data_IF_258712681516
#
_entry.id   IF_258712681516
#
_cell.length_a   1.000
_cell.length_b   1.000
_cell.length_c   1.000
_cell.angle_alpha   90.00
_cell.angle_beta   90.00
_cell.angle_gamma   90.00
#
_symmetry.space_group_name_H-M   'P 1'
#
loop_
_entity.id
_entity.type
_entity.pdbx_description
1 polymer ?
#
# COMPACT_ATOMS: atom_id res chain seq x y z
N UNK A 1 8.73 8.13 -31.96
CA UNK A 1 7.70 7.44 -31.07
C UNK A 1 7.69 5.84 -31.65
N UNK A 2 8.32 4.84 -31.35
CA UNK A 2 7.97 3.60 -31.83
C UNK A 2 6.26 3.22 -31.56
N UNK A 3 5.86 2.36 -32.59
CA UNK A 3 4.48 1.79 -32.06
C UNK A 3 4.30 0.88 -30.61
N UNK A 4 5.56 0.16 -30.05
CA UNK A 4 5.47 -0.20 -28.80
C UNK A 4 5.60 0.67 -28.09
N UNK A 5 5.82 2.17 -27.87
CA UNK A 5 5.82 3.48 -27.24
C UNK A 5 4.49 3.62 -26.66
N UNK A 6 3.83 4.16 -28.02
CA UNK A 6 2.56 4.39 -27.89
C UNK A 6 1.62 3.18 -27.23
N UNK A 7 1.69 1.93 -27.32
CA UNK A 7 1.03 1.21 -26.90
C UNK A 7 1.40 0.91 -25.19
N UNK A 8 2.10 0.91 -24.98
CA UNK A 8 2.90 1.03 -23.52
C UNK A 8 2.38 2.58 -22.85
N UNK A 9 2.23 3.42 -23.66
CA UNK A 9 1.52 4.67 -22.78
C UNK A 9 0.24 4.81 -22.76
N UNK A 10 -0.61 3.53 -23.52
CA UNK A 10 -2.33 2.92 -23.23
C UNK A 10 -2.17 2.05 -22.38
N UNK A 11 -1.17 1.10 -22.04
CA UNK A 11 -0.69 0.34 -20.77
C UNK A 11 -0.67 1.04 -19.39
N UNK A 12 0.00 2.48 -19.04
CA UNK A 12 0.28 3.41 -18.34
C UNK A 12 -1.30 4.07 -17.78
N UNK A 13 -2.00 4.89 -18.87
CA UNK A 13 -3.21 5.42 -18.65
C UNK A 13 -4.31 4.75 -18.17
N UNK A 14 -4.54 2.94 -18.62
CA UNK A 14 -5.31 2.04 -18.00
C UNK A 14 -4.53 0.75 -18.15
N UNK A 15 -3.49 0.17 -16.82
CA UNK A 15 -3.14 -0.85 -16.24
C UNK A 15 -4.17 -1.77 -16.13
N UNK A 16 -5.82 -1.89 -16.21
CA UNK A 16 -6.33 -3.00 -15.79
C UNK A 16 -7.04 -3.44 -17.31
N UNK A 17 -6.47 -2.72 -18.39
CA UNK A 17 -7.07 -3.34 -19.55
C UNK A 17 -6.00 -4.00 -20.47
N UNK A 18 -6.52 -4.98 -21.00
CA UNK A 18 -5.46 -6.51 -21.34
C UNK A 18 -5.19 -5.71 -22.43
N UNK A 19 -6.37 -5.45 -23.81
CA UNK A 19 -5.87 -4.89 -25.16
C UNK A 19 -4.53 -4.04 -25.35
N UNK A 20 -4.08 -3.44 -25.25
CA UNK A 20 -2.91 -2.86 -25.26
C UNK A 20 -1.86 -3.62 -24.84
N UNK A 21 -1.42 -4.20 -23.58
CA UNK A 21 -0.96 -5.13 -23.47
C UNK A 21 -0.69 -6.67 -24.57
N UNK A 22 -2.17 -7.07 -25.30
CA UNK A 22 -1.89 -8.08 -26.09
C UNK A 22 -1.29 -7.67 -27.28
N UNK A 23 -1.85 -5.87 -27.85
CA UNK A 23 -1.27 -5.20 -29.00
C UNK A 23 0.52 -5.02 -28.59
N UNK A 24 0.57 -5.25 -27.75
CA UNK A 24 2.03 -4.81 -27.10
C UNK A 24 2.63 -6.24 -27.53
N UNK A 25 2.19 -8.12 -27.07
CA UNK A 25 2.90 -8.92 -27.56
C UNK A 25 2.82 -9.12 -28.97
N UNK A 26 2.15 -8.47 -30.06
CA UNK A 26 1.55 -8.93 -31.15
C UNK A 26 2.85 -8.23 -31.94
N UNK A 27 2.42 -6.85 -31.30
CA UNK A 27 4.51 -5.79 -31.80
C UNK A 27 5.41 -6.79 -31.49
N UNK A 28 5.46 -7.45 -30.19
CA UNK A 28 6.77 -7.90 -29.94
C UNK A 28 7.28 -9.45 -30.69
N UNK A 29 6.09 -9.93 -31.03
CA UNK A 29 6.24 -10.94 -31.72
C UNK A 29 7.09 -11.77 -33.07
N UNK A 30 7.79 -10.39 -33.37
CA UNK A 30 8.99 -11.12 -34.42
C UNK A 30 10.09 -10.55 -33.96
N UNK A 31 10.39 -9.53 -33.04
CA UNK A 31 11.19 -9.01 -32.10
C UNK A 31 12.07 -9.94 -31.00
N UNK A 32 10.83 -10.00 -30.41
CA UNK A 32 11.39 -10.81 -29.32
C UNK A 32 9.74 -11.81 -28.74
N UNK A 33 9.95 -13.13 -29.33
CA UNK A 33 8.54 -13.71 -29.43
C UNK A 33 8.75 -14.81 -28.13
N UNK A 34 9.82 -14.84 -26.97
CA UNK A 34 9.94 -15.19 -25.74
C UNK A 34 8.61 -13.61 -24.90
N UNK A 35 9.10 -12.79 -25.19
CA UNK A 35 8.62 -11.47 -24.46
C UNK A 35 7.16 -11.90 -24.77
N UNK A 36 7.12 -11.77 -26.32
CA UNK A 36 5.34 -11.75 -26.28
C UNK A 36 4.68 -13.01 -25.78
N UNK A 37 5.16 -14.01 -25.91
CA UNK A 37 4.64 -15.12 -25.53
C UNK A 37 4.20 -14.73 -24.27
N UNK A 38 5.32 -14.76 -23.43
CA UNK A 38 5.24 -14.11 -21.51
C UNK A 38 4.22 -13.56 -21.41
N UNK A 39 3.88 -12.26 -22.16
CA UNK A 39 2.83 -11.31 -22.25
C UNK A 39 1.75 -12.44 -22.08
N UNK A 40 1.55 -12.67 -22.73
CA UNK A 40 0.40 -13.77 -23.50
C UNK A 40 -0.10 -14.79 -22.22
N UNK A 41 0.90 -15.48 -21.78
CA UNK A 41 0.97 -16.40 -20.79
C UNK A 41 0.36 -15.25 -19.28
N UNK A 42 0.73 -14.82 -19.18
CA UNK A 42 0.71 -13.67 -17.86
C UNK A 42 -0.82 -13.27 -17.96
N UNK A 43 -1.30 -12.77 -19.12
CA UNK A 43 -2.63 -12.25 -19.52
C UNK A 43 -3.53 -13.45 -19.16
N UNK A 44 -3.24 -15.12 -19.34
CA UNK A 44 -4.16 -16.08 -19.41
C UNK A 44 -4.32 -16.94 -17.79
N UNK A 45 -3.37 -16.31 -17.36
CA UNK A 45 -3.35 -16.71 -15.96
C UNK A 45 -4.54 -16.30 -14.93
N UNK A 46 -5.09 -14.78 -14.28
CA UNK A 46 -6.10 -14.84 -13.98
C UNK A 46 -7.19 -15.41 -14.12
N UNK A 47 -7.90 -15.71 -13.58
CA UNK A 47 -9.78 -16.11 -13.45
C UNK A 47 -9.99 -17.05 -12.94
N UNK A 48 -11.43 -17.63 -13.22
CA UNK A 48 -11.58 -19.46 -13.28
C UNK A 48 -11.01 -20.18 -13.91
N UNK A 49 -10.14 -21.58 -13.90
CA UNK A 49 -9.34 -21.90 -14.91
C UNK A 49 -9.47 -23.77 -13.99
N UNK A 50 -9.10 -24.38 -14.53
CA UNK A 50 -8.64 -25.51 -14.32
C UNK A 50 -7.07 -25.96 -13.22
N UNK A 51 -6.86 -26.78 -12.50
CA UNK A 51 -6.05 -25.83 -11.76
C UNK A 51 -4.54 -26.68 -11.98
N UNK A 52 -4.71 -28.17 -13.27
CA UNK A 52 -3.53 -28.44 -13.77
C UNK A 52 -2.94 -27.80 -15.07
N UNK A 53 -4.14 -26.65 -15.79
CA UNK A 53 -3.85 -25.65 -16.91
C UNK A 53 -3.06 -24.22 -15.97
N UNK A 54 -3.66 -24.44 -14.58
CA UNK A 54 -2.77 -22.73 -14.17
C UNK A 54 -1.33 -23.62 -14.12
N UNK A 55 -1.32 -24.72 -13.34
CA UNK A 55 0.16 -25.41 -13.28
C UNK A 55 1.17 -25.09 -14.35
N UNK A 56 0.48 -25.60 -15.54
CA UNK A 56 1.24 -25.44 -16.58
C UNK A 56 1.24 -24.02 -17.12
N UNK A 57 0.48 -22.88 -16.98
CA UNK A 57 1.28 -21.61 -17.45
C UNK A 57 1.84 -20.97 -16.38
N UNK A 58 1.86 -21.45 -14.81
CA UNK A 58 3.19 -21.18 -14.35
C UNK A 58 4.26 -21.56 -14.45
N UNK A 59 4.06 -22.51 -14.88
CA UNK A 59 5.53 -23.46 -15.04
C UNK A 59 6.27 -22.68 -16.32
N UNK A 60 5.08 -22.07 -17.13
CA UNK A 60 5.47 -21.73 -18.56
C UNK A 60 5.95 -20.04 -17.82
N UNK A 61 5.80 -19.54 -17.01
CA UNK A 61 5.99 -17.93 -17.06
C UNK A 61 7.25 -18.55 -15.95
N UNK A 62 7.75 -19.38 -15.40
CA UNK A 62 9.27 -19.47 -15.05
C UNK A 62 9.76 -20.28 -15.70
N UNK A 63 10.04 -21.15 -16.89
CA UNK A 63 10.61 -21.38 -17.95
C UNK A 63 10.96 -19.98 -18.65
N UNK A 64 10.31 -19.23 -19.20
CA UNK A 64 10.28 -18.07 -20.04
C UNK A 64 11.32 -17.11 -18.99
N UNK A 65 11.34 -17.11 -17.98
CA UNK A 65 11.92 -16.29 -17.01
C UNK A 65 13.04 -16.79 -16.92
N UNK A 66 13.49 -18.27 -16.81
CA UNK A 66 15.14 -18.44 -16.61
C UNK A 66 15.33 -18.25 -17.58
N UNK A 67 15.01 -18.60 -18.73
CA UNK A 67 15.33 -18.32 -20.21
C UNK A 67 15.91 -17.36 -20.77
N UNK A 68 15.38 -15.94 -20.17
CA UNK A 68 15.27 -14.52 -21.17
C UNK A 68 15.04 -13.45 -19.39
N UNK A 69 14.63 -13.88 -18.89
CA UNK A 69 14.82 -12.72 -17.75
C UNK A 69 15.90 -11.54 -17.76
N UNK A 70 17.76 -12.16 -17.34
CA UNK A 70 18.75 -11.53 -17.58
C UNK A 70 19.06 -10.82 -19.07
N UNK A 71 18.26 -11.05 -19.94
CA UNK A 71 18.27 -9.96 -21.40
C UNK A 71 17.12 -8.98 -20.92
N UNK A 72 16.28 -9.37 -20.61
CA UNK A 72 15.29 -8.51 -20.49
C UNK A 72 15.13 -6.97 -19.24
N UNK A 73 16.11 -7.49 -18.19
CA UNK A 73 16.96 -6.54 -17.27
C UNK A 73 18.25 -5.56 -17.69
N UNK A 74 18.41 -6.44 -19.15
CA UNK A 74 19.37 -5.89 -19.65
C UNK A 74 19.48 -4.20 -19.41
N UNK A 75 18.80 -3.55 -19.91
CA UNK A 75 18.30 -2.39 -20.41
C UNK A 75 18.28 -1.22 -18.62
N UNK A 76 17.65 -2.24 -17.75
CA UNK A 76 17.58 -1.96 -16.68
C UNK A 76 18.60 -1.69 -15.23
N UNK A 77 20.13 -2.33 -16.14
CA UNK A 77 21.05 -2.64 -15.28
C UNK A 77 21.96 -1.50 -14.43
N UNK A 78 22.01 -0.43 -15.12
CA UNK A 78 22.52 0.72 -14.82
C UNK A 78 21.68 1.79 -13.43
N UNK A 79 20.43 0.88 -13.12
CA UNK A 79 19.41 1.72 -12.68
C UNK A 79 19.59 0.56 -11.29
N UNK A 80 20.31 -0.50 -11.08
CA UNK A 80 20.66 -1.36 -9.46
C UNK A 80 19.07 -1.98 -9.79
N UNK A 81 17.85 -2.29 -10.44
CA UNK A 81 17.12 -2.38 -9.83
C UNK A 81 16.95 -3.68 -9.35
N UNK A 82 16.39 -4.03 -7.76
CA UNK A 82 15.92 -5.22 -7.01
C UNK A 82 14.77 -5.91 -7.04
N UNK A 83 14.29 -7.20 -7.02
CA UNK A 83 13.80 -7.83 -7.20
C UNK A 83 12.25 -7.38 -8.00
N UNK A 84 12.86 -7.01 -9.15
CA UNK A 84 11.54 -6.48 -10.61
C UNK A 84 10.29 -7.47 -10.62
N UNK A 85 9.41 -7.21 -10.39
CA UNK A 85 8.00 -8.41 -10.27
C UNK A 85 7.34 -7.56 -11.58
N UNK A 86 7.37 -9.08 -12.22
CA UNK A 86 6.31 -8.66 -13.47
C UNK A 86 5.14 -9.17 -13.50
N UNK A 87 3.98 -8.35 -13.45
CA UNK A 87 2.56 -8.23 -13.55
C UNK A 87 1.65 -8.21 -15.23
N UNK A 88 1.58 -9.03 -15.30
CA UNK A 88 0.27 -9.45 -17.10
C UNK A 88 2.06 -8.75 -18.17
N UNK A 89 2.81 -9.27 -17.89
CA UNK A 89 4.07 -9.37 -19.12
C UNK A 89 4.63 -8.32 -18.85
N UNK A 90 4.54 -7.08 -17.94
CA UNK A 90 5.60 -5.99 -17.80
C UNK A 90 6.04 -5.33 -16.26
N UNK A 91 7.11 -5.00 -15.99
CA UNK A 91 7.75 -4.72 -14.46
C UNK A 91 6.63 -3.49 -14.20
N UNK A 92 5.73 -3.93 -12.93
CA UNK A 92 4.87 -2.88 -12.42
C UNK A 92 5.11 -2.49 -11.22
N UNK A 93 5.87 -3.62 -10.59
CA UNK A 93 6.61 -3.29 -9.60
C UNK A 93 8.06 -3.28 -9.35
N UNK A 94 9.23 -2.90 -8.56
CA UNK A 94 10.31 -2.13 -8.17
C UNK A 94 11.03 -2.00 -6.93
N UNK A 95 11.90 -2.32 -6.41
CA UNK A 95 12.75 -1.20 -5.59
C UNK A 95 14.21 -1.10 -6.13
N UNK A 96 14.23 0.21 -5.65
CA UNK A 96 15.80 0.54 -5.90
C UNK A 96 16.28 1.96 -4.99
N UNK A 97 17.51 2.08 -4.84
CA UNK A 97 17.93 3.45 -4.00
C UNK A 97 17.46 4.53 -5.01
N UNK A 98 17.17 6.09 -4.02
CA UNK A 98 16.61 7.28 -4.55
C UNK A 98 17.41 8.05 -5.50
N UNK A 99 19.05 7.79 -5.38
CA UNK A 99 19.99 8.43 -6.33
C UNK A 99 19.99 7.77 -8.02
N UNK A 100 19.17 6.14 -7.86
CA UNK A 100 19.20 5.27 -8.76
C UNK A 100 18.15 5.93 -9.56
N UNK A 101 16.79 5.92 -8.97
CA UNK A 101 15.46 6.51 -9.33
C UNK A 101 15.87 7.97 -9.84
N UNK A 102 16.38 9.02 -9.19
CA UNK A 102 16.22 10.03 -9.28
C UNK A 102 17.29 10.15 -11.06
N UNK A 103 18.17 9.65 -11.34
CA UNK A 103 19.08 9.44 -12.66
C UNK A 103 18.55 8.67 -13.38
N UNK A 104 17.56 7.42 -13.47
CA UNK A 104 17.50 6.27 -14.49
C UNK A 104 16.01 6.32 -14.48
N UNK A 105 15.00 7.30 -13.52
CA UNK A 105 14.01 7.28 -13.38
C UNK A 105 13.19 7.19 -15.21
N UNK A 106 13.76 8.77 -15.79
CA UNK A 106 13.11 8.74 -17.43
C UNK A 106 13.13 7.60 -18.20
N UNK A 107 14.33 7.06 -18.15
CA UNK A 107 14.75 5.69 -18.92
C UNK A 107 13.67 4.50 -18.77
N UNK A 108 13.57 4.13 -17.22
CA UNK A 108 12.97 3.31 -16.66
C UNK A 108 11.31 3.49 -17.05
N UNK A 109 10.92 4.45 -16.75
CA UNK A 109 9.52 4.85 -16.40
C UNK A 109 8.89 4.81 -18.51
N UNK A 110 10.21 4.77 -19.07
CA UNK A 110 9.93 5.16 -20.74
C UNK A 110 9.88 3.64 -21.31
N UNK A 111 10.69 2.64 -20.62
CA UNK A 111 10.62 1.33 -21.05
C UNK A 111 9.44 0.18 -20.10
N UNK A 112 8.96 0.45 -19.32
CA UNK A 112 7.99 -0.32 -18.69
C UNK A 112 6.99 0.56 -17.85
N UNK A 113 5.68 0.17 -17.54
CA UNK A 113 4.62 0.74 -16.79
C UNK A 113 4.72 0.55 -15.12
N UNK A 114 5.88 1.06 -14.97
CA UNK A 114 5.82 0.73 -13.58
C UNK A 114 4.92 1.94 -12.66
N UNK A 115 4.39 1.02 -11.66
CA UNK A 115 3.23 2.27 -10.94
C UNK A 115 3.81 1.75 -9.73
N UNK A 116 4.43 0.56 -8.74
CA UNK A 116 4.54 0.64 -7.78
C UNK A 116 6.39 0.54 -7.83
N UNK A 117 6.70 1.24 -6.59
CA UNK A 117 8.08 1.33 -6.20
C UNK A 117 8.41 1.33 -4.53
N UNK A 118 9.59 0.58 -4.07
CA UNK A 118 9.71 0.67 -3.32
C UNK A 118 10.83 1.52 -3.58
N UNK A 119 11.81 2.39 -2.48
CA UNK A 119 12.30 3.53 -2.58
C UNK A 119 13.17 3.41 -1.19
N UNK A 120 14.64 3.05 -0.97
CA UNK A 120 15.53 3.22 -0.12
C UNK A 120 16.34 4.66 -0.07
N UNK A 121 15.58 5.50 1.18
CA UNK A 121 16.18 6.84 0.68
C UNK A 121 16.94 7.11 2.09
N UNK A 122 18.03 8.48 1.85
CA UNK A 122 19.23 8.37 3.08
C UNK A 122 18.44 9.82 2.99
N UNK A 123 17.99 10.83 2.58
CA UNK A 123 18.37 12.26 2.68
C UNK A 123 16.54 12.62 2.26
N UNK A 124 16.26 11.94 0.92
CA UNK A 124 15.25 12.56 0.65
C UNK A 124 14.95 13.07 -0.60
N UNK A 125 16.61 13.35 -1.10
CA UNK A 125 16.84 14.55 -2.27
C UNK A 125 16.60 14.35 -3.44
N UNK A 126 16.90 12.48 -3.76
CA UNK A 126 16.82 11.85 -4.86
C UNK A 126 15.39 11.58 -5.20
N UNK A 127 14.26 11.26 -4.28
CA UNK A 127 12.56 11.73 -4.40
C UNK A 127 12.48 13.03 -4.27
N UNK A 128 13.08 14.28 -3.71
CA UNK A 128 12.57 15.68 -4.12
C UNK A 128 12.62 15.62 -5.76
N UNK A 129 14.38 15.20 -6.11
CA UNK A 129 14.44 15.83 -7.79
C UNK A 129 13.46 14.53 -8.71
N UNK A 130 13.16 13.03 -8.14
CA UNK A 130 12.24 12.47 -8.71
C UNK A 130 10.64 12.71 -9.08
N UNK A 131 10.40 13.57 -7.95
CA UNK A 131 9.06 13.63 -7.72
C UNK A 131 8.62 15.15 -8.48
N UNK A 132 9.11 15.97 -9.14
CA UNK A 132 9.47 17.03 -10.18
C UNK A 132 9.42 16.64 -11.52
N UNK A 133 9.90 15.40 -12.09
CA UNK A 133 9.48 14.32 -13.34
C UNK A 133 8.32 14.58 -13.85
N UNK A 134 8.07 14.63 -15.05
CA UNK A 134 6.88 14.33 -15.65
C UNK A 134 6.42 12.68 -15.41
N UNK A 135 7.40 11.98 -15.41
CA UNK A 135 7.09 10.00 -15.81
C UNK A 135 6.84 9.76 -14.25
N UNK A 136 7.05 10.77 -12.96
CA UNK A 136 6.49 10.64 -11.66
C UNK A 136 5.15 10.19 -11.58
N UNK A 137 4.13 11.01 -12.41
CA UNK A 137 2.10 10.77 -12.81
C UNK A 137 2.15 9.29 -13.18
N UNK A 138 3.17 8.73 -13.06
CA UNK A 138 2.49 7.04 -13.21
C UNK A 138 2.48 6.33 -12.01
N UNK A 139 3.46 6.48 -11.16
CA UNK A 139 3.49 5.98 -9.67
C UNK A 139 2.15 6.19 -8.93
N UNK A 140 1.77 5.23 -8.75
CA UNK A 140 0.43 4.85 -7.79
C UNK A 140 0.65 4.36 -6.32
N UNK A 141 1.32 3.06 -6.30
CA UNK A 141 1.76 3.53 -4.95
C UNK A 141 3.32 3.15 -4.73
N UNK A 142 3.66 3.77 -3.53
CA UNK A 142 4.86 4.21 -3.21
C UNK A 142 5.27 3.23 -1.73
N UNK A 143 6.05 3.02 -1.40
CA UNK A 143 7.13 2.46 -0.45
C UNK A 143 8.28 3.23 -0.21
N UNK A 144 8.16 4.01 0.68
CA UNK A 144 9.51 4.26 1.41
C UNK A 144 10.19 3.84 2.24
N UNK A 145 11.35 3.92 2.53
CA UNK A 145 12.28 3.07 3.64
C UNK A 145 13.58 3.83 3.84
N UNK A 146 14.38 3.89 4.80
CA UNK A 146 15.93 4.22 5.52
C UNK A 146 15.77 5.61 6.09
N UNK A 147 16.60 5.98 6.16
CA UNK A 147 16.89 7.53 7.13
C UNK A 147 16.01 8.94 6.31
N UNK A 148 15.91 8.96 5.30
CA UNK A 148 15.41 9.92 4.31
C UNK A 148 13.76 10.25 4.10
N UNK A 149 12.80 9.28 5.04
CA UNK A 149 11.62 8.88 5.17
C UNK A 149 11.05 10.22 5.36
N UNK A 150 11.46 10.98 6.02
CA UNK A 150 10.44 12.54 6.43
C UNK A 150 10.90 13.15 5.21
N UNK A 151 11.24 13.58 4.73
CA UNK A 151 12.39 14.58 3.84
C UNK A 151 11.74 14.68 2.59
N UNK A 152 11.54 13.11 2.39
CA UNK A 152 11.47 12.49 1.09
C UNK A 152 9.72 12.74 1.31
N UNK A 153 8.38 12.20 2.30
CA UNK A 153 7.27 12.37 2.64
C UNK A 153 7.09 13.98 2.28
N UNK A 154 7.90 14.49 2.40
CA UNK A 154 7.92 16.12 2.56
C UNK A 154 8.12 17.09 1.39
N UNK A 155 9.16 16.62 0.38
CA UNK A 155 8.99 16.75 -1.04
C UNK A 155 7.33 16.11 -1.76
N UNK A 156 7.35 14.99 -1.84
CA UNK A 156 6.19 14.48 -2.18
C UNK A 156 4.66 14.73 -2.13
N UNK A 157 4.55 15.50 -0.66
CA UNK A 157 3.44 16.92 -0.24
C UNK A 157 3.23 18.06 -0.41
N UNK A 158 4.55 17.98 -1.42
CA UNK A 158 4.66 19.37 -2.17
C UNK A 158 4.53 18.98 -3.76
N UNK A 159 4.64 17.68 -4.08
CA UNK A 159 5.37 17.94 -5.39
C UNK A 159 3.34 17.67 -6.20
N UNK A 160 2.94 18.11 -7.26
CA UNK A 160 2.06 17.92 -8.13
C UNK A 160 1.84 16.86 -8.69
N UNK A 161 2.96 16.35 -9.15
CA UNK A 161 3.48 15.14 -10.02
C UNK A 161 2.71 14.09 -9.03
N UNK A 162 2.94 13.96 -7.77
CA UNK A 162 2.39 12.95 -7.04
C UNK A 162 1.07 12.61 -6.70
N UNK A 163 0.20 13.51 -7.56
CA UNK A 163 -1.68 13.10 -7.22
C UNK A 163 -2.40 12.09 -7.60
N UNK A 164 -1.40 11.58 -7.98
CA UNK A 164 -2.04 9.77 -8.74
C UNK A 164 -1.94 8.80 -7.76
N UNK A 165 -1.01 9.67 -6.77
CA UNK A 165 -0.53 8.27 -5.57
C UNK A 165 -1.58 8.00 -4.53
N UNK A 166 -1.88 6.80 -4.85
CA UNK A 166 -3.46 6.21 -4.27
C UNK A 166 -2.96 5.09 -2.66
N UNK A 167 -1.14 4.86 -2.86
CA UNK A 167 -1.01 4.26 -1.59
C UNK A 167 0.47 4.82 -1.44
N UNK A 168 0.59 4.70 0.07
CA UNK A 168 2.16 4.93 0.40
C UNK A 168 1.92 4.67 2.00
N UNK A 169 3.48 4.00 1.84
CA UNK A 169 4.10 3.31 3.06
C UNK A 169 5.04 3.90 3.92
N UNK A 170 5.13 4.43 5.30
CA UNK A 170 6.23 5.20 5.10
C UNK A 170 6.94 4.63 6.63
N UNK A 171 7.55 3.91 5.66
CA UNK A 171 8.36 2.53 6.96
C UNK A 171 9.44 3.68 7.81
N UNK A 172 9.41 3.78 9.31
CA UNK A 172 10.49 4.50 10.21
C UNK A 172 9.67 6.20 9.91
N UNK A 173 8.65 6.54 9.82
CA UNK A 173 7.90 7.58 9.43
C UNK A 173 8.54 7.98 11.32
N UNK A 174 8.47 9.53 10.94
CA UNK A 174 7.89 10.14 12.71
C UNK A 174 6.79 11.39 12.11
N UNK A 175 6.33 12.14 13.34
CA UNK A 175 5.15 13.03 13.60
C UNK A 175 5.18 13.86 12.45
N UNK A 176 6.41 14.39 11.92
CA UNK A 176 6.72 15.32 10.94
C UNK A 176 6.07 14.91 9.28
N UNK A 177 6.38 14.19 8.89
CA UNK A 177 5.40 12.89 8.15
C UNK A 177 3.90 13.19 7.97
N UNK A 178 3.48 12.53 9.14
CA UNK A 178 1.93 12.75 9.42
C UNK A 178 1.52 14.48 9.07
N UNK A 179 2.00 15.07 9.65
CA UNK A 179 1.98 16.45 9.29
C UNK A 179 1.80 16.82 8.01
N UNK A 180 3.22 16.13 7.36
CA UNK A 180 3.16 16.98 5.89
C UNK A 180 2.36 16.24 4.95
N UNK A 181 1.38 14.92 5.32
CA UNK A 181 0.57 14.57 4.49
C UNK A 181 -0.96 15.07 4.55
N UNK A 182 -0.98 15.44 5.74
CA UNK A 182 -2.32 16.02 6.45
C UNK A 182 -2.53 17.61 5.70
N UNK A 183 -1.26 18.21 5.83
CA UNK A 183 -1.55 19.63 5.42
C UNK A 183 -1.18 19.60 3.80
N UNK A 184 -1.13 18.39 2.64
CA UNK A 184 -0.79 18.01 1.32
C UNK A 184 -2.35 18.22 0.64
N UNK A 185 -2.48 19.81 -0.30
CA UNK A 185 -3.33 19.40 -1.45
C UNK A 185 -3.24 18.78 -2.53
N UNK A 186 -1.77 18.33 -2.41
CA UNK A 186 -0.89 17.50 -3.73
C UNK A 186 -1.42 16.08 -4.14
N UNK A 187 -1.49 15.44 -2.71
CA UNK A 187 -1.99 14.22 -2.83
C UNK A 187 -3.24 13.61 -2.85
N UNK A 188 -4.48 14.32 -4.04
CA UNK A 188 -5.95 14.30 -3.62
C UNK A 188 -6.46 12.45 -3.90
N UNK A 189 -5.55 11.91 -4.33
CA UNK A 189 -5.90 10.72 -4.73
C UNK A 189 -5.51 9.54 -3.79
N UNK A 190 -5.01 10.34 -2.66
CA UNK A 190 -4.52 9.34 -1.38
C UNK A 190 -5.56 8.42 -0.42
N UNK A 191 -5.66 7.30 -0.72
CA UNK A 191 -6.82 6.38 0.05
C UNK A 191 -5.67 5.28 0.88
N UNK A 192 -4.89 5.25 1.05
CA UNK A 192 -3.99 3.78 1.94
C UNK A 192 -2.89 4.80 2.37
N UNK A 193 -2.62 4.80 3.26
CA UNK A 193 -1.42 5.47 4.00
C UNK A 193 -1.11 4.25 5.27
N UNK A 194 0.59 3.86 5.22
CA UNK A 194 1.05 3.69 6.26
C UNK A 194 2.09 3.83 6.90
N UNK A 195 2.02 4.26 8.37
CA UNK A 195 3.05 4.60 9.54
C UNK A 195 3.77 3.53 10.15
N UNK A 196 4.44 2.02 9.53
CA UNK A 196 4.32 0.87 9.78
C UNK A 196 6.15 0.94 10.31
N UNK A 197 6.60 0.93 11.96
CA UNK A 197 7.29 0.65 12.15
C UNK A 197 8.35 2.12 12.48
N UNK A 198 7.35 3.12 12.73
CA UNK A 198 7.76 4.41 12.81
C UNK A 198 7.84 4.83 14.28
N UNK A 199 8.20 6.08 14.75
CA UNK A 199 8.30 6.57 15.69
C UNK A 199 7.47 7.52 16.21
N UNK A 200 6.46 7.26 15.66
CA UNK A 200 4.81 8.06 15.97
C UNK A 200 4.86 8.25 17.48
N UNK A 201 4.31 9.64 17.68
CA UNK A 201 3.64 10.19 19.23
C UNK A 201 2.05 10.08 19.24
N UNK A 202 1.55 10.74 20.16
CA UNK A 202 0.46 11.00 20.18
C UNK A 202 -0.36 12.63 19.87
N UNK A 203 0.89 13.33 19.44
CA UNK A 203 0.54 14.35 18.59
C UNK A 203 0.90 13.98 16.87
N UNK A 204 0.87 12.57 16.68
CA UNK A 204 0.04 12.34 15.28
C UNK A 204 -1.26 12.35 15.69
N UNK A 205 -1.71 11.68 16.52
CA UNK A 205 -3.47 11.33 16.67
C UNK A 205 -3.95 12.43 16.52
N UNK A 206 -2.98 13.47 17.49
CA UNK A 206 -3.82 15.57 17.36
C UNK A 206 -3.90 15.81 15.98
N UNK A 207 -2.98 15.46 15.22
CA UNK A 207 -2.77 16.14 13.59
C UNK A 207 -3.73 15.33 13.08
N UNK A 208 -4.00 14.04 12.88
CA UNK A 208 -4.73 13.16 12.36
C UNK A 208 -6.07 13.35 12.74
N UNK A 209 -6.78 13.94 14.07
CA UNK A 209 -8.07 14.28 14.30
C UNK A 209 -8.53 15.65 14.23
N UNK A 210 -7.53 16.72 13.58
CA UNK A 210 -8.40 17.85 13.09
C UNK A 210 -7.84 18.11 11.28
N UNK A 211 -7.72 16.69 10.97
CA UNK A 211 -7.53 17.04 9.49
C UNK A 211 -8.97 16.06 8.52
N UNK A 212 -9.24 16.26 7.42
CA UNK A 212 -10.43 16.19 6.99
C UNK A 212 -9.75 15.35 6.15
N UNK A 213 -10.22 14.21 5.65
CA UNK A 213 -9.73 12.89 4.80
C UNK A 213 -9.91 12.15 4.46
N UNK A 214 -10.23 11.52 2.91
CA UNK A 214 -10.04 10.39 2.26
C UNK A 214 -9.59 9.20 2.26
N UNK A 215 -9.13 9.05 3.54
CA UNK A 215 -8.47 7.40 3.90
C UNK A 215 -9.29 6.61 3.98
N UNK A 216 -8.64 5.43 3.39
CA UNK A 216 -9.73 4.45 3.48
C UNK A 216 -8.68 3.44 3.98
N UNK A 217 -7.63 3.35 4.28
CA UNK A 217 -6.83 2.03 4.60
C UNK A 217 -5.89 3.46 5.62
N UNK A 218 -5.72 2.77 7.06
CA UNK A 218 -4.11 3.76 7.96
C UNK A 218 -3.80 2.44 8.69
N UNK A 219 -2.94 2.43 8.53
CA UNK A 219 -1.85 1.58 8.62
C UNK A 219 -1.11 1.70 10.12
N UNK A 220 -1.07 1.32 11.39
CA UNK A 220 -0.45 2.04 12.22
C UNK A 220 0.13 0.76 13.62
N UNK A 221 0.23 0.16 13.18
CA UNK A 221 0.65 -1.42 13.63
C UNK A 221 2.30 -0.59 14.63
N UNK A 222 2.27 -1.30 15.39
CA UNK A 222 3.86 -0.69 16.09
C UNK A 222 4.47 0.52 15.88
N UNK A 223 3.51 1.48 15.89
CA UNK A 223 3.76 3.23 15.72
C UNK A 223 4.23 3.74 17.04
N UNK A 224 3.74 3.69 18.05
CA UNK A 224 3.88 3.85 19.56
C UNK A 224 2.47 4.65 19.79
N UNK A 225 1.29 4.81 19.41
CA UNK A 225 0.50 5.13 19.99
C UNK A 225 0.16 4.80 21.42
N UNK A 226 -0.35 5.53 22.12
CA UNK A 226 -0.71 4.92 23.56
C UNK A 226 -1.82 5.03 23.13
N UNK A 227 -2.96 4.97 24.34
CA UNK A 227 -4.49 4.36 24.85
C UNK A 227 -5.09 6.30 24.53
N UNK A 228 -4.62 7.18 24.92
CA UNK A 228 -4.88 8.61 24.72
C UNK A 228 -4.62 8.74 23.20
N UNK A 229 -3.77 8.40 22.56
CA UNK A 229 -3.81 8.60 21.60
C UNK A 229 -4.60 7.82 20.64
N UNK A 230 -5.23 6.55 20.96
CA UNK A 230 -5.88 5.88 19.92
C UNK A 230 -7.63 6.97 20.20
N UNK A 231 -7.66 7.09 21.72
CA UNK A 231 -9.11 7.82 22.17
C UNK A 231 -9.25 9.08 21.11
N UNK A 232 -7.90 10.13 20.90
CA UNK A 232 -8.04 10.91 20.22
C UNK A 232 -8.01 10.85 18.70
N UNK A 233 -7.69 10.07 18.52
CA UNK A 233 -8.23 9.04 16.59
C UNK A 233 -9.49 9.00 16.95
N UNK A 234 -9.55 8.27 17.46
CA UNK A 234 -11.73 7.52 17.56
C UNK A 234 -12.49 8.55 18.07
N UNK A 235 -11.99 9.86 18.38
CA UNK A 235 -12.87 11.39 18.20
C UNK A 235 -12.74 11.95 16.41
N UNK A 236 -11.90 11.50 15.79
CA UNK A 236 -11.29 12.11 14.31
C UNK A 236 -12.50 12.39 13.90
N UNK A 237 -13.20 13.22 14.01
CA UNK A 237 -14.51 13.37 12.53
C UNK A 237 -14.25 13.59 10.98
N UNK A 238 -13.47 13.39 11.01
CA UNK A 238 -12.70 13.70 9.37
C UNK A 238 -11.61 12.33 9.37
N UNK A 239 -12.26 11.43 9.61
CA UNK A 239 -11.73 9.96 9.61
C UNK A 239 -12.82 9.34 8.94
N UNK A 240 -13.94 9.98 8.79
CA UNK A 240 -15.39 8.66 8.48
C UNK A 240 -15.20 8.13 7.47
N UNK A 241 -14.49 8.29 6.38
CA UNK A 241 -14.30 7.30 4.92
C UNK A 241 -12.77 6.10 5.35
N UNK A 242 -12.74 6.05 6.61
CA UNK A 242 -12.05 5.17 7.08
C UNK A 242 -12.46 3.60 7.06
N UNK A 243 -11.91 2.61 6.59
CA UNK A 243 -12.64 1.41 6.31
C UNK A 243 -11.75 0.21 6.61
N UNK A 244 -10.59 0.62 7.20
CA UNK A 244 -9.57 -0.56 7.22
C UNK A 244 -8.95 0.54 8.19
N UNK A 245 -8.45 0.03 9.81
CA UNK A 245 -7.52 0.28 10.55
C UNK A 245 -6.50 -0.63 11.29
N UNK A 246 -5.49 -0.64 11.33
CA UNK A 246 -4.56 -1.56 11.65
C UNK A 246 -3.61 -0.82 13.17
N UNK A 247 -3.95 -1.49 14.47
CA UNK A 247 -3.21 -1.12 15.94
C UNK A 247 -2.17 -2.19 16.19
N UNK A 248 -2.32 -3.45 15.87
CA UNK A 248 -1.65 -4.68 16.05
C UNK A 248 -0.36 -3.97 17.13
N UNK A 249 0.22 -4.09 17.76
CA UNK A 249 1.56 -4.20 18.82
C UNK A 249 1.86 -2.72 19.23
N UNK A 250 0.87 -1.94 20.31
CA UNK A 250 1.02 -0.53 20.53
C UNK A 250 0.79 -0.91 22.05
N UNK A 251 0.94 -1.49 22.40
CA UNK A 251 0.40 -1.66 23.97
C UNK A 251 -0.71 -1.14 24.56
N UNK A 252 -1.75 -1.22 23.25
CA UNK A 252 -2.87 -0.97 24.19
C UNK A 252 -3.68 -1.66 25.12
N UNK A 253 -4.42 -0.89 25.69
CA UNK A 253 -5.33 -1.58 26.78
C UNK A 253 -6.77 -1.65 26.46
N UNK A 254 -7.56 -1.87 27.89
CA UNK A 254 -9.25 -1.91 27.77
C UNK A 254 -9.59 -0.39 27.36
N UNK A 255 -9.06 0.49 28.14
CA UNK A 255 -8.95 1.98 27.63
C UNK A 255 -9.62 2.14 26.26
N UNK A 256 -8.36 2.07 25.24
CA UNK A 256 -8.17 2.06 23.72
C UNK A 256 -9.15 1.43 23.34
N UNK A 257 -9.53 0.05 23.44
CA UNK A 257 -10.46 -0.61 23.12
C UNK A 257 -12.03 -0.26 23.21
N UNK A 258 -12.38 0.72 24.80
CA UNK A 258 -13.64 1.14 25.19
C UNK A 258 -13.80 2.57 23.75
N UNK A 259 -12.69 3.19 23.71
CA UNK A 259 -12.82 4.36 23.14
C UNK A 259 -12.80 4.23 21.74
N UNK A 260 -12.34 3.44 21.06
CA UNK A 260 -12.62 2.40 19.52
C UNK A 260 -13.99 2.24 19.49
N UNK A 261 -14.58 1.08 20.14
CA UNK A 261 -16.07 0.80 20.37
C UNK A 261 -16.95 2.24 20.02
N UNK A 262 -16.60 3.31 21.07
CA UNK A 262 -17.47 4.39 21.36
C UNK A 262 -17.28 5.29 20.19
N UNK A 263 -16.09 5.24 19.09
CA UNK A 263 -15.87 5.89 18.44
C UNK A 263 -16.67 7.26 17.73
N UNK A 264 -17.03 8.50 17.43
CA UNK A 264 -17.85 9.00 17.01
C UNK A 264 -17.04 9.36 15.38
N UNK A 265 -15.87 8.96 14.94
CA UNK A 265 -14.62 9.90 13.65
C UNK A 265 -14.99 8.57 13.11
N UNK A 266 -14.90 7.26 13.41
CA UNK A 266 -14.84 5.68 12.51
C UNK A 266 -15.63 5.70 11.95
N UNK A 267 -16.86 5.96 11.80
CA UNK A 267 -18.43 5.71 11.11
C UNK A 267 -18.18 4.95 10.17
N UNK A 268 -17.39 4.72 8.68
CA UNK A 268 -16.83 4.02 8.14
C UNK A 268 -16.36 2.85 8.11
N UNK A 269 -15.75 2.21 9.27
CA UNK A 269 -14.56 1.03 9.44
C UNK A 269 -15.47 -0.04 9.85
N UNK A 270 -14.83 -0.87 8.39
CA UNK A 270 -15.52 -1.95 8.72
C UNK A 270 -14.33 -3.70 8.70
N UNK A 271 -12.86 -2.84 8.71
CA UNK A 271 -12.28 -3.86 9.57
C UNK A 271 -11.04 -3.14 10.14
N UNK A 272 -11.11 -4.07 11.82
CA UNK A 272 -10.52 -3.22 12.42
C UNK A 272 -9.40 -4.24 13.61
N UNK A 273 -7.62 -3.98 13.56
CA UNK A 273 -6.88 -5.12 14.38
C UNK A 273 -6.27 -4.33 15.19
N UNK A 274 -6.26 -4.98 16.30
CA UNK A 274 -6.00 -4.81 17.67
C UNK A 274 -5.00 -6.20 18.01
N UNK A 275 -4.65 -6.94 17.30
CA UNK A 275 -4.01 -8.20 17.63
C UNK A 275 -2.12 -7.99 18.41
N UNK A 276 -1.75 -8.55 19.09
CA UNK A 276 -0.97 -8.17 20.32
C UNK A 276 -1.21 -6.72 20.88
N UNK A 277 -1.64 -6.76 21.50
CA UNK A 277 -1.93 -5.76 22.22
C UNK A 277 -2.49 -6.21 23.57
N UNK A 278 -3.03 -5.32 24.89
CA UNK A 278 -2.57 -6.42 25.64
C UNK A 278 -3.92 -5.52 26.84
N UNK A 279 -5.44 -6.02 25.73
CA UNK A 279 -6.59 -6.12 25.79
C UNK A 279 -7.28 -7.40 26.53
N UNK A 280 -7.80 -7.21 27.93
CA UNK A 280 -8.39 -7.90 28.74
C UNK A 280 -9.84 -8.61 27.89
N UNK A 281 -10.35 -9.43 28.03
CA UNK A 281 -11.90 -10.38 27.91
C UNK A 281 -12.53 -9.25 27.53
N UNK A 282 -12.78 -7.85 29.04
CA UNK A 282 -13.61 -7.12 29.22
C UNK A 282 -13.45 -6.28 28.11
N UNK A 283 -12.20 -6.02 27.82
CA UNK A 283 -11.74 -4.76 26.69
C UNK A 283 -12.03 -5.33 24.98
N UNK A 284 -12.10 -5.98 24.82
CA UNK A 284 -13.18 -7.14 23.53
C UNK A 284 -14.12 -7.17 23.47
N UNK A 285 -14.95 -7.24 24.88
CA UNK A 285 -15.85 -7.56 25.19
C UNK A 285 -16.60 -6.38 24.90
N UNK A 286 -15.87 -4.71 24.83
CA UNK A 286 -16.53 -3.26 24.55
C UNK A 286 -16.78 -3.45 22.93
N UNK A 287 -16.55 -4.09 22.04
CA UNK A 287 -17.48 -4.03 20.98
C UNK A 287 -18.63 -5.01 20.59
N UNK A 288 -18.90 -5.36 21.58
CA UNK A 288 -20.54 -6.56 21.80
C UNK A 288 -21.68 -5.84 21.13
N UNK A 289 -21.64 -4.69 21.64
CA UNK A 289 -22.58 -3.41 21.24
C UNK A 289 -21.80 -2.52 20.46
N UNK A 290 -20.83 -2.30 20.05
CA UNK A 290 -20.32 -1.40 19.00
C UNK A 290 -21.34 -0.12 18.45
N UNK A 291 -22.27 0.52 18.21
CA UNK A 291 -23.34 1.23 17.83
C UNK A 291 -22.88 2.29 17.09
N UNK A 292 -21.69 2.82 17.48
CA UNK A 292 -20.91 3.82 17.05
C UNK A 292 -20.07 3.20 15.91
N UNK A 293 -19.68 1.83 15.71
CA UNK A 293 -18.87 1.51 14.51
C UNK A 293 -20.23 0.47 13.94
N UNK A 294 -21.08 1.01 12.95
CA UNK A 294 -22.38 0.47 12.39
C UNK A 294 -21.45 0.05 11.31
N UNK A 295 -20.45 0.00 10.46
CA UNK A 295 -20.00 -0.88 9.54
C UNK A 295 -19.60 -2.08 9.80
N UNK A 296 -18.81 -2.04 10.88
CA UNK A 296 -17.77 -3.21 11.58
C UNK A 296 -18.47 -4.88 11.51
N UNK A 297 -17.46 -5.03 10.54
CA UNK A 297 -17.49 -6.44 10.11
C UNK A 297 -16.49 -7.57 10.59
N UNK A 298 -15.12 -6.97 10.48
CA UNK A 298 -13.79 -8.12 11.06
C UNK A 298 -13.00 -6.90 12.09
N UNK A 299 -13.06 -7.86 13.36
CA UNK A 299 -12.42 -7.70 14.27
C UNK A 299 -11.35 -8.90 14.55
N UNK A 300 -9.93 -8.48 15.01
CA UNK A 300 -8.85 -9.25 14.67
C UNK A 300 -8.01 -9.09 16.06
N UNK A 301 -7.92 -9.98 17.31
CA UNK A 301 -7.97 -10.13 18.61
C UNK A 301 -6.61 -10.87 18.87
N UNK A 302 -5.96 -11.63 17.75
CA UNK A 302 -4.96 -12.25 17.65
C UNK A 302 -3.71 -12.84 18.75
N UNK A 303 -3.23 -13.52 19.54
CA UNK A 303 -2.05 -13.57 19.80
C UNK A 303 -1.89 -12.24 21.17
N UNK A 304 -3.36 -12.47 21.87
CA UNK A 304 -3.48 -11.76 23.70
C UNK A 304 -3.92 -12.68 24.31
N UNK A 305 -3.68 -14.24 24.39
CA UNK A 305 -4.59 -14.81 24.84
C UNK A 305 -5.90 -14.96 25.83
N UNK A 306 -6.55 -14.53 24.84
CA UNK A 306 -8.16 -14.33 25.34
C UNK A 306 -8.58 -15.71 25.75
N UNK A 307 -9.44 -16.02 26.65
CA UNK A 307 -10.48 -16.67 26.56
C UNK A 307 -11.63 -16.83 25.70
N UNK A 308 -11.60 -17.59 24.55
CA UNK A 308 -13.04 -17.99 23.83
C UNK A 308 -14.10 -17.70 23.96
N UNK A 309 -14.46 -19.04 25.31
CA UNK A 309 -15.32 -18.98 25.53
C UNK A 309 -16.24 -18.07 26.20
N UNK A 310 -15.73 -17.23 26.61
CA UNK A 310 -15.76 -15.60 27.66
C UNK A 310 -16.47 -14.16 26.32
N UNK A 311 -15.54 -14.33 25.38
CA UNK A 311 -16.44 -13.62 24.08
C UNK A 311 -17.16 -14.04 23.54
N UNK A 312 -18.36 -15.13 23.86
CA UNK A 312 -19.44 -15.21 23.69
C UNK A 312 -20.16 -14.31 22.65
N UNK A 313 -20.78 -13.47 23.56
CA UNK A 313 -21.36 -12.32 22.91
C UNK A 313 -20.83 -11.42 21.78
N UNK A 314 -19.53 -11.84 21.93
CA UNK A 314 -18.35 -11.10 20.40
C UNK A 314 -18.61 -11.98 19.49
N UNK A 315 -18.96 -13.44 19.48
CA UNK A 315 -19.11 -14.07 18.71
C UNK A 315 -20.34 -14.25 18.17
N UNK A 316 -21.47 -14.16 18.81
CA UNK A 316 -22.24 -14.26 18.41
C UNK A 316 -22.50 -13.02 17.37
N UNK A 317 -21.93 -11.63 17.83
CA UNK A 317 -21.97 -10.27 16.91
C UNK A 317 -21.20 -10.35 15.40
N UNK A 318 -20.30 -10.97 15.42
CA UNK A 318 -19.11 -11.06 14.19
C UNK A 318 -19.17 -11.97 13.79
N UNK A 319 -19.23 -13.40 13.88
CA UNK A 319 -19.17 -14.51 13.63
C UNK A 319 -17.61 -15.03 13.14
N UNK A 320 -17.47 -15.39 11.89
CA UNK A 320 -16.46 -15.14 10.83
C UNK A 320 -15.83 -14.11 10.61
N UNK A 321 -16.26 -12.80 11.14
CA UNK A 321 -15.82 -12.02 10.83
C UNK A 321 -14.54 -11.66 12.46
N UNK A 322 -14.67 -12.46 13.48
CA UNK A 322 -14.25 -12.39 14.65
C UNK A 322 -12.52 -13.13 14.29
N UNK A 323 -11.30 -12.55 14.73
CA UNK A 323 -10.53 -13.55 14.43
C UNK A 323 -10.08 -13.69 16.21
N UNK A 324 -9.40 -14.51 16.41
CA UNK A 324 -9.20 -14.81 18.25
C UNK A 324 -7.85 -15.62 17.56
#
# INVERSE_FOLDING_TARGET
>A
MSDLDALLAKVVADPTNDAPRLACADALQTVDAARAEFIRVQLALPGRMDPARRRSLQSRVRELMDANGRAWLKPLRDAKVHEPRYHRGFIEELSLAEDRLAKHGPELFALEPVSRLCVDTRDGKGLEHAAEQPWFSQVRWLRLEGSGVDAATKALAASPRAGHLSGLVLAGAKDTSVRALVESKALPALRSVSFSSGALTDTSAEVLAKATLVWERLYLSGSGLSDEGVATLAGAKGLGALQWLTLNRNELSDEAAEALAKSKGLTGLERLELSQNDLSEEGALAFRTAKALPKLRRLELMEMGLDRDELGPLVKRLGAGLRL
#
